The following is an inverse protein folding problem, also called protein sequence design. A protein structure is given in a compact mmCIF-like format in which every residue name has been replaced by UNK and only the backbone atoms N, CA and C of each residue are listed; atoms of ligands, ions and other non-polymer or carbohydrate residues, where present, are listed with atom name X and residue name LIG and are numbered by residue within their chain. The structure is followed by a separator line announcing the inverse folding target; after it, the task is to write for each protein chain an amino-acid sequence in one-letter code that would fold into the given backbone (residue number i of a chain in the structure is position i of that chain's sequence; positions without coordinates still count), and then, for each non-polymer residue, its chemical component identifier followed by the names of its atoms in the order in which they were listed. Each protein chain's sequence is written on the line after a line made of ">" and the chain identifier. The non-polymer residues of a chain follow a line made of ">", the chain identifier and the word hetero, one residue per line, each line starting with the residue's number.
data_IF_797255479280
#
_entry.id   IF_797255479280
#
_cell.length_a   1.000
_cell.length_b   1.000
_cell.length_c   1.000
_cell.angle_alpha   90.00
_cell.angle_beta   90.00
_cell.angle_gamma   90.00
#
_symmetry.space_group_name_H-M   'P 1'
#
loop_
_entity.id
_entity.type
_entity.pdbx_description
1 polymer ?
#
# COMPACT_ATOMS: atom_id res chain seq x y z
N UNK A 1 11.96 -9.73 -2.88
CA UNK A 1 11.96 -9.63 -4.13
C UNK A 1 10.81 -10.86 -4.38
N UNK A 2 10.16 -11.49 -4.06
CA UNK A 2 8.51 -12.45 -4.79
C UNK A 2 7.90 -11.53 -4.51
N UNK A 3 7.78 -10.73 -4.01
CA UNK A 3 6.51 -9.55 -3.53
C UNK A 3 6.54 -8.97 -4.59
N UNK A 4 7.70 -8.16 -4.98
CA UNK A 4 8.19 -7.17 -6.25
C UNK A 4 7.80 -7.73 -7.36
N UNK A 5 8.50 -9.11 -7.69
CA UNK A 5 8.42 -9.69 -8.82
C UNK A 5 6.74 -10.20 -9.35
N UNK A 6 5.67 -10.82 -8.11
CA UNK A 6 4.69 -10.51 -8.31
C UNK A 6 3.91 -9.31 -8.34
N UNK A 7 4.25 -8.43 -7.97
CA UNK A 7 3.84 -6.88 -8.58
C UNK A 7 3.86 -6.42 -9.95
N UNK A 8 5.08 -6.62 -10.61
CA UNK A 8 5.49 -6.52 -11.88
C UNK A 8 4.88 -7.41 -12.56
N UNK A 9 4.71 -8.50 -12.64
CA UNK A 9 3.40 -9.95 -13.04
C UNK A 9 2.61 -9.22 -12.93
N UNK A 10 1.99 -8.91 -12.52
CA UNK A 10 -0.02 -7.90 -12.61
C UNK A 10 0.23 -6.15 -13.38
N UNK A 11 1.62 -6.18 -13.84
CA UNK A 11 1.54 -4.57 -14.51
C UNK A 11 1.79 -3.45 -13.32
N UNK A 12 1.87 -4.03 -12.23
CA UNK A 12 2.14 -2.68 -10.89
C UNK A 12 3.28 -2.63 -10.99
N UNK A 13 3.72 -1.03 -11.18
CA UNK A 13 5.46 -0.42 -11.24
C UNK A 13 5.58 0.20 -9.78
N UNK A 14 4.48 0.61 -9.11
CA UNK A 14 5.34 1.48 -8.34
C UNK A 14 4.25 0.63 -7.08
N UNK A 15 4.89 0.98 -6.06
CA UNK A 15 4.33 0.12 -4.50
C UNK A 15 4.58 1.45 -3.43
N UNK A 16 4.05 1.43 -2.58
CA UNK A 16 3.69 2.50 -1.54
C UNK A 16 3.65 0.94 -0.28
N UNK A 17 4.75 0.57 0.28
CA UNK A 17 4.89 -0.31 1.20
C UNK A 17 4.47 -0.35 2.52
N UNK A 18 4.31 -0.72 4.04
CA UNK A 18 4.33 -0.88 5.05
C UNK A 18 4.89 -2.07 5.63
N UNK A 19 5.84 -1.83 6.33
CA UNK A 19 6.52 -3.34 6.84
C UNK A 19 6.43 -3.16 8.25
N UNK A 20 6.16 -4.53 8.89
CA UNK A 20 6.53 -4.83 10.32
C UNK A 20 7.47 -5.85 10.34
N UNK A 21 8.84 -5.79 11.42
CA UNK A 21 9.78 -6.68 11.38
C UNK A 21 10.16 -6.91 12.75
N UNK A 22 9.38 -6.74 13.83
CA UNK A 22 9.83 -6.93 15.73
C UNK A 22 11.04 -6.94 16.09
N UNK A 23 11.79 -8.45 15.11
CA UNK A 23 12.33 -9.34 15.55
C UNK A 23 14.30 -8.82 14.51
N UNK A 24 13.59 -8.06 13.31
CA UNK A 24 14.64 -7.08 12.21
C UNK A 24 14.49 -5.88 12.31
N UNK A 25 14.38 -5.04 12.95
CA UNK A 25 13.90 -3.44 12.90
C UNK A 25 14.81 -2.63 11.89
N UNK A 26 16.01 -2.63 12.71
CA UNK A 26 17.47 -1.67 11.76
C UNK A 26 17.84 -2.58 10.22
N UNK A 27 17.50 -1.25 9.88
CA UNK A 27 18.21 -1.51 8.35
C UNK A 27 16.98 -2.42 7.14
N UNK A 28 15.83 -2.66 7.31
CA UNK A 28 14.73 -3.73 7.04
C UNK A 28 14.16 -2.98 6.12
N UNK A 29 13.86 -1.85 5.59
CA UNK A 29 13.54 -0.95 4.68
C UNK A 29 14.57 -0.63 3.62
N UNK A 30 16.04 -0.97 4.28
CA UNK A 30 16.81 -0.81 2.97
C UNK A 30 17.03 -2.48 2.58
N UNK A 31 16.76 -3.50 2.97
CA UNK A 31 16.68 -4.95 2.52
C UNK A 31 15.07 -4.66 1.16
N UNK A 32 14.06 -4.01 1.98
CA UNK A 32 13.16 -4.10 1.14
C UNK A 32 13.81 -2.99 -0.54
N UNK A 33 13.47 -1.77 -0.19
CA UNK A 33 14.18 -0.80 -1.84
C UNK A 33 15.23 -1.98 -2.52
N UNK A 34 16.07 -2.16 -1.55
CA UNK A 34 17.26 -3.18 -2.74
C UNK A 34 16.21 -4.43 -3.31
N UNK A 35 15.78 -5.13 -2.60
CA UNK A 35 14.99 -6.00 -3.46
C UNK A 35 14.17 -5.95 -4.44
N UNK A 36 13.29 -4.35 -4.44
CA UNK A 36 12.45 -4.20 -5.34
C UNK A 36 13.39 -3.40 -6.48
N UNK A 37 14.79 -2.80 -6.17
CA UNK A 37 15.62 -2.28 -7.39
C UNK A 37 15.98 -3.08 -8.33
N UNK A 38 16.30 -4.41 -7.62
CA UNK A 38 16.58 -5.15 -8.32
C UNK A 38 16.15 -5.93 -9.43
N UNK A 39 14.16 -5.91 -9.19
CA UNK A 39 13.49 -6.81 -9.77
C UNK A 39 13.35 -5.66 -10.87
N UNK A 40 13.04 -4.39 -10.75
CA UNK A 40 13.07 -2.98 -11.05
C UNK A 40 11.68 -2.23 -10.98
N UNK A 41 10.88 -3.03 -9.37
CA UNK A 41 9.72 -2.03 -9.13
C UNK A 41 9.94 -0.87 -8.37
N UNK A 42 9.56 0.55 -8.70
CA UNK A 42 9.78 1.42 -7.47
C UNK A 42 8.93 0.94 -6.30
N UNK A 43 9.69 1.75 -5.70
CA UNK A 43 9.15 1.55 -3.97
C UNK A 43 8.78 2.68 -2.69
N UNK A 44 8.16 3.13 -2.08
CA UNK A 44 8.05 4.08 -1.17
C UNK A 44 7.73 3.04 0.01
N UNK A 45 8.91 3.33 1.02
CA UNK A 45 9.07 2.12 2.39
C UNK A 45 8.33 2.78 3.41
N UNK A 46 7.84 2.32 4.26
CA UNK A 46 7.68 2.44 5.08
C UNK A 46 7.35 1.44 6.58
N UNK A 47 8.17 1.90 7.69
CA UNK A 47 8.48 1.25 8.80
C UNK A 47 7.23 1.07 9.74
N UNK A 48 6.28 0.26 10.31
CA UNK A 48 5.03 0.69 10.72
C UNK A 48 5.74 0.43 12.28
N UNK A 49 5.60 1.63 12.97
CA UNK A 49 5.61 1.64 14.34
C UNK A 49 4.76 1.46 15.18
N UNK A 50 4.77 0.50 16.40
CA UNK A 50 3.93 -0.10 16.96
C UNK A 50 4.50 0.25 18.73
N UNK A 51 3.83 0.71 20.00
CA UNK A 51 4.28 0.26 21.04
C UNK A 51 3.76 -1.32 21.59
N UNK A 52 3.26 -2.00 20.42
CA UNK A 52 3.28 -3.55 20.71
C UNK A 52 3.98 -4.39 21.59
N UNK A 53 5.09 -3.78 21.20
CA UNK A 53 6.75 -4.58 20.98
C UNK A 53 7.26 -3.72 22.17
N UNK A 54 6.75 -2.96 22.88
CA UNK A 54 6.98 -1.93 24.05
C UNK A 54 7.62 -0.78 23.83
N UNK A 55 8.50 0.15 24.75
CA UNK A 55 8.49 1.82 24.23
C UNK A 55 10.41 1.36 23.24
N UNK A 56 10.80 0.50 23.74
CA UNK A 56 12.14 0.10 22.81
C UNK A 56 11.88 0.11 21.27
N UNK A 57 10.51 -0.94 21.25
CA UNK A 57 10.18 -1.06 19.93
C UNK A 57 10.31 0.34 19.08
N UNK A 58 8.53 0.57 19.47
CA UNK A 58 8.48 1.98 19.00
C UNK A 58 9.33 2.83 18.67
N UNK A 59 10.34 3.29 19.70
CA UNK A 59 11.13 4.40 18.91
C UNK A 59 12.27 3.39 18.39
N UNK A 60 12.28 2.17 18.20
CA UNK A 60 13.32 1.47 16.87
C UNK A 60 12.71 1.86 15.60
N UNK A 61 11.08 1.88 15.60
CA UNK A 61 10.72 1.80 14.40
C UNK A 61 10.73 3.08 13.95
N UNK A 62 10.72 4.07 14.77
CA UNK A 62 10.56 5.64 14.49
C UNK A 62 12.35 5.55 14.06
N UNK A 63 13.40 5.50 14.44
CA UNK A 63 14.84 5.47 14.16
C UNK A 63 15.25 4.92 13.09
N UNK A 64 14.23 4.14 12.29
CA UNK A 64 14.37 3.48 11.59
C UNK A 64 13.76 4.03 10.02
N UNK A 65 12.93 4.38 10.07
CA UNK A 65 12.12 5.57 9.62
C UNK A 65 13.09 6.63 8.82
N UNK A 66 13.79 7.49 10.03
CA UNK A 66 14.13 7.88 10.05
C UNK A 66 15.63 7.87 9.55
N UNK A 67 16.00 6.82 10.12
CA UNK A 67 17.64 6.45 8.81
C UNK A 67 17.24 6.52 7.68
N UNK A 68 15.85 5.47 6.98
CA UNK A 68 16.19 5.26 5.81
C UNK A 68 15.66 6.50 4.83
N UNK A 69 14.77 7.86 5.51
CA UNK A 69 14.74 9.17 5.04
C UNK A 69 16.55 9.76 4.79
N UNK A 70 16.99 9.31 6.21
CA UNK A 70 18.41 10.45 6.24
C UNK A 70 19.23 9.57 5.09
N UNK A 71 19.36 8.57 4.88
CA UNK A 71 20.22 8.19 3.74
C UNK A 71 19.55 7.81 2.61
N UNK A 72 18.40 8.96 2.21
CA UNK A 72 17.80 9.17 0.97
C UNK A 72 16.98 8.29 0.04
N UNK A 73 16.60 7.41 1.30
CA UNK A 73 15.36 6.46 1.00
C UNK A 73 14.14 6.79 0.21
N UNK A 74 13.53 6.73 -0.54
CA UNK A 74 12.25 7.28 -0.46
C UNK A 74 10.91 6.20 0.25
N UNK A 75 10.65 7.39 1.12
CA UNK A 75 9.88 6.58 2.33
C UNK A 75 8.74 7.58 2.75
N UNK A 76 7.83 6.88 3.58
CA UNK A 76 6.83 7.58 4.77
C UNK A 76 7.52 7.02 6.01
N UNK A 77 6.49 7.65 7.04
CA UNK A 77 6.68 7.52 8.23
C UNK A 77 5.30 6.24 8.55
N UNK A 78 5.97 4.96 9.14
CA UNK A 78 4.88 4.22 9.16
C UNK A 78 4.23 4.12 10.43
N UNK A 79 3.10 3.97 10.73
CA UNK A 79 2.26 3.76 12.14
C UNK A 79 1.48 2.99 11.85
N UNK A 80 1.95 1.99 12.77
CA UNK A 80 0.75 0.28 12.39
C UNK A 80 -0.60 1.10 12.62
N UNK A 81 -1.39 1.63 13.85
CA UNK A 81 -2.66 2.00 14.13
C UNK A 81 -2.51 2.75 15.50
N UNK A 82 -3.93 3.88 15.45
CA UNK A 82 -3.44 4.59 16.33
C UNK A 82 -3.95 3.73 17.99
N UNK A 83 -4.82 2.32 17.82
CA UNK A 83 -4.79 1.97 18.48
C UNK A 83 -4.01 1.04 19.25
N UNK A 84 -2.87 1.62 18.69
CA UNK A 84 -1.81 0.10 19.24
C UNK A 84 -0.37 1.14 19.48
N UNK A 85 -0.70 2.57 19.76
CA UNK A 85 0.64 3.61 19.63
C UNK A 85 -0.28 4.58 20.85
N UNK A 86 0.71 4.75 21.60
CA UNK A 86 0.74 5.69 22.39
C UNK A 86 0.59 7.06 21.71
N UNK A 87 -0.06 8.20 22.53
CA UNK A 87 -0.08 9.62 21.20
C UNK A 87 0.71 10.50 21.70
N UNK A 88 2.10 9.90 22.42
CA UNK A 88 3.66 10.47 22.49
C UNK A 88 3.99 9.56 21.16
N UNK A 89 4.17 8.52 20.72
CA UNK A 89 4.27 7.85 19.49
C UNK A 89 3.80 8.61 18.50
N UNK A 90 1.99 8.35 18.54
CA UNK A 90 1.76 9.36 17.20
C UNK A 90 2.24 10.72 16.72
N UNK A 91 2.20 11.34 17.84
CA UNK A 91 3.00 12.84 17.93
C UNK A 91 4.04 12.94 17.63
N UNK A 92 5.30 11.69 17.76
CA UNK A 92 6.77 11.78 17.19
C UNK A 92 7.02 11.55 15.75
N UNK A 93 5.81 10.13 15.32
CA UNK A 93 5.82 10.53 14.04
C UNK A 93 5.34 11.34 12.96
N UNK A 94 4.07 12.30 13.40
CA UNK A 94 3.84 13.05 13.14
C UNK A 94 5.02 14.33 12.68
N UNK A 95 5.48 15.06 13.65
CA UNK A 95 7.32 15.13 13.60
C UNK A 95 7.99 15.18 13.23
N UNK A 96 8.29 13.59 13.06
CA UNK A 96 9.10 13.28 12.08
C UNK A 96 8.72 13.06 10.67
N UNK A 97 7.58 12.59 10.24
CA UNK A 97 7.44 13.09 8.89
C UNK A 97 7.10 14.75 8.34
N UNK A 98 6.89 15.86 9.68
CA UNK A 98 7.22 16.78 9.29
C UNK A 98 8.47 17.46 9.19
N UNK A 99 9.38 16.81 9.72
CA UNK A 99 10.34 17.35 10.00
C UNK A 99 11.39 16.64 8.19
N UNK A 100 10.76 15.83 7.66
CA UNK A 100 11.76 15.17 6.37
C UNK A 100 10.77 15.40 5.35
N UNK A 101 9.22 16.50 5.33
CA UNK A 101 8.37 16.87 4.68
C UNK A 101 7.74 15.71 3.79
N UNK A 102 7.65 14.53 4.38
CA UNK A 102 7.00 12.87 4.13
C UNK A 102 5.51 13.02 4.74
N UNK A 103 4.62 12.35 3.75
CA UNK A 103 3.56 12.10 5.06
C UNK A 103 3.91 10.70 5.85
N UNK A 104 2.28 10.53 6.55
CA UNK A 104 2.31 9.41 7.33
C UNK A 104 1.27 7.91 6.72
N UNK A 105 2.09 6.77 6.65
CA UNK A 105 0.87 5.43 6.41
C UNK A 105 0.66 5.13 7.62
N UNK A 106 -0.82 5.22 7.83
CA UNK A 106 -1.69 4.65 9.20
C UNK A 106 -3.01 3.71 8.34
N UNK A 107 -3.01 2.20 9.63
CA UNK A 107 -4.34 2.17 9.69
C UNK A 107 -5.45 2.76 10.44
N UNK A 108 -6.33 2.83 9.66
CA UNK A 108 -7.65 3.48 10.99
C UNK A 108 -8.73 3.14 10.26
N UNK A 109 -9.43 2.69 11.67
CA UNK A 109 -10.46 2.44 11.59
C UNK A 109 -11.24 1.09 10.72
N UNK A 110 -9.83 0.35 10.58
CA UNK A 110 -10.14 -1.10 10.10
C UNK A 110 -11.19 -2.10 11.37
N UNK A 111 -11.41 -2.07 12.19
CA UNK A 111 -12.12 -2.99 12.74
C UNK A 111 -12.36 -1.68 13.75
N UNK A 112 -13.68 -2.21 14.65
CA UNK A 112 -14.68 -1.00 15.34
C UNK A 112 -13.44 -0.90 16.67
N UNK A 113 -12.57 -1.19 16.84
CA UNK A 113 -11.71 -1.67 18.08
C UNK A 113 -10.75 -0.14 17.88
N UNK A 114 -10.69 0.68 16.57
CA UNK A 114 -9.98 1.87 16.43
C UNK A 114 -11.04 2.68 15.75
N UNK A 115 -12.01 3.00 15.60
CA UNK A 115 -13.48 3.58 15.74
C UNK A 115 -13.31 4.77 15.91
N UNK A 116 -12.15 5.21 17.44
CA UNK A 116 -12.30 6.43 17.77
C UNK A 116 -10.74 7.24 17.42
N UNK A 117 -10.26 6.27 16.50
CA UNK A 117 -8.86 7.10 15.90
C UNK A 117 -9.00 8.16 15.29
N UNK A 118 -9.90 8.59 15.32
CA UNK A 118 -9.77 10.10 14.28
C UNK A 118 -9.77 11.29 15.90
N UNK A 119 -10.37 10.76 17.05
CA UNK A 119 -10.35 12.10 18.36
C UNK A 119 -9.10 12.21 18.61
N UNK A 120 -8.14 11.35 18.51
CA UNK A 120 -6.54 11.42 18.64
C UNK A 120 -5.83 11.73 17.84
N UNK A 121 -6.11 11.59 16.35
CA UNK A 121 -5.16 11.93 15.15
C UNK A 121 -5.47 12.82 14.24
N UNK A 122 -6.60 13.75 14.42
CA UNK A 122 -7.01 14.77 13.60
C UNK A 122 -6.51 15.69 13.69
N UNK A 123 -5.62 15.83 14.60
CA UNK A 123 -4.83 17.16 14.58
C UNK A 123 -3.70 17.00 14.05
N UNK A 124 -2.91 15.93 14.01
CA UNK A 124 -1.89 15.04 13.22
C UNK A 124 -1.70 15.50 11.91
N UNK A 125 -3.13 14.89 11.55
CA UNK A 125 -3.11 15.23 9.82
C UNK A 125 -2.79 15.56 9.04
N UNK A 126 -2.48 15.38 8.09
CA UNK A 126 -2.18 16.46 6.64
C UNK A 126 -2.57 15.71 5.50
N UNK A 127 -2.03 16.56 3.71
CA UNK A 127 -2.52 16.30 3.09
C UNK A 127 -1.60 14.76 2.87
N UNK A 128 -0.75 14.74 3.17
CA UNK A 128 0.00 13.68 2.83
C UNK A 128 0.04 12.77 3.31
N UNK A 129 -0.78 12.32 4.58
CA UNK A 129 -1.38 11.25 4.75
C UNK A 129 -2.09 10.29 4.43
N UNK A 130 -1.71 9.15 4.18
CA UNK A 130 -2.50 7.73 3.86
C UNK A 130 -3.10 7.25 4.71
N UNK A 131 -4.31 7.34 5.40
CA UNK A 131 -5.24 6.60 6.03
C UNK A 131 -5.79 5.22 5.40
N UNK A 132 -5.66 4.01 5.98
CA UNK A 132 -5.76 3.06 5.55
C UNK A 132 -6.73 2.31 5.97
N UNK A 133 -7.04 1.82 4.87
CA UNK A 133 -9.00 1.02 5.09
C UNK A 133 -10.33 2.05 5.80
N UNK A 134 -10.23 2.83 6.20
CA UNK A 134 -11.73 3.15 6.89
C UNK A 134 -13.01 2.90 7.02
N UNK A 135 -12.76 1.72 7.27
CA UNK A 135 -13.93 0.98 7.19
C UNK A 135 -15.23 1.89 8.20
N UNK A 136 -14.90 1.95 9.67
CA UNK A 136 -15.87 1.93 10.93
C UNK A 136 -15.61 4.08 10.71
N UNK A 137 -14.75 4.37 10.03
CA UNK A 137 -15.07 6.56 9.39
C UNK A 137 -16.57 7.14 10.36
N UNK A 138 -16.52 7.65 10.66
CA UNK A 138 -17.94 8.83 10.18
C UNK A 138 -17.98 9.75 8.93
N UNK A 139 -18.50 10.35 8.23
CA UNK A 139 -18.42 11.01 7.44
C UNK A 139 -17.91 12.14 7.62
N UNK A 140 -17.46 12.71 9.20
CA UNK A 140 -17.21 13.94 8.99
C UNK A 140 -16.22 13.87 10.56
N UNK A 141 -15.53 12.41 10.01
CA UNK A 141 -14.49 12.16 10.70
C UNK A 141 -13.36 12.87 11.17
N UNK A 142 -12.92 14.20 10.56
CA UNK A 142 -12.03 15.75 10.10
C UNK A 142 -10.61 15.17 10.12
N UNK A 143 -10.19 14.13 9.30
CA UNK A 143 -9.13 13.88 8.99
C UNK A 143 -8.59 14.26 7.94
N UNK A 144 -7.23 14.84 7.51
CA UNK A 144 -6.87 15.21 6.16
C UNK A 144 -6.03 13.78 5.69
N UNK A 145 -6.03 14.10 3.97
CA UNK A 145 -5.07 12.78 3.80
C UNK A 145 -5.67 12.19 2.29
N UNK A 146 -5.35 11.63 1.90
CA UNK A 146 -5.79 10.54 1.25
C UNK A 146 -6.35 9.25 2.00
N UNK A 147 -7.49 8.44 1.69
CA UNK A 147 -8.26 7.10 2.38
C UNK A 147 -7.74 6.14 1.11
N UNK A 148 -7.39 4.96 1.77
CA UNK A 148 -7.09 4.07 0.77
C UNK A 148 -7.61 2.95 1.27
N UNK A 149 -8.79 2.46 -0.30
CA UNK A 149 -9.88 1.20 0.23
C UNK A 149 -8.63 0.17 -0.20
N UNK A 150 -8.95 -0.44 0.91
CA UNK A 150 -8.52 -1.96 0.06
C UNK A 150 -9.88 -3.03 0.54
N UNK A 151 -10.37 -3.22 -0.77
CA UNK A 151 -11.68 -4.11 -0.89
C UNK A 151 -11.34 -5.48 -0.61
N UNK A 152 -10.14 -6.23 -1.00
CA UNK A 152 -10.41 -7.58 -0.95
C UNK A 152 -10.01 -7.64 0.37
N UNK A 153 -8.80 -7.18 0.72
CA UNK A 153 -8.63 -6.93 2.23
C UNK A 153 -9.64 -6.99 3.23
N UNK A 154 -10.18 -5.75 2.97
CA UNK A 154 -11.81 -5.72 4.17
C UNK A 154 -12.65 -7.26 4.01
N UNK A 155 -12.92 -7.24 3.19
CA UNK A 155 -13.65 -8.35 2.52
C UNK A 155 -12.91 -9.77 3.66
N UNK A 156 -11.95 -10.19 3.08
CA UNK A 156 -10.98 -11.33 3.57
C UNK A 156 -11.22 -11.19 5.34
N UNK A 157 -10.82 -10.68 5.57
CA UNK A 157 -10.97 -10.11 7.30
C UNK A 157 -12.76 -9.67 8.05
N UNK A 158 -13.26 -9.47 7.21
CA UNK A 158 -14.71 -9.72 7.47
C UNK A 158 -14.89 -8.18 8.09
N UNK A 159 -14.33 -7.37 8.19
CA UNK A 159 -14.40 -5.85 8.52
C UNK A 159 -15.34 -5.16 8.35
N UNK A 160 -16.05 -5.22 7.02
CA UNK A 160 -16.72 -4.35 6.48
C UNK A 160 -16.68 -3.92 5.49
N UNK A 161 -17.89 -2.93 4.35
CA UNK A 161 -17.49 -2.13 3.65
C UNK A 161 -17.57 -0.78 4.04
N UNK A 162 -16.52 -0.04 3.62
CA UNK A 162 -16.00 1.36 3.60
C UNK A 162 -16.69 2.28 3.13
N UNK A 163 -17.45 1.74 2.43
CA UNK A 163 -18.14 3.06 1.31
C UNK A 163 -17.07 4.39 0.73
N UNK A 164 -16.71 4.35 0.52
CA UNK A 164 -15.41 5.39 0.18
C UNK A 164 -15.75 6.54 -0.21
N UNK A 165 -17.11 6.23 -1.19
CA UNK A 165 -17.93 7.54 -2.05
C UNK A 165 -18.83 8.51 -0.82
N UNK A 166 -18.93 8.70 0.12
CA UNK A 166 -19.31 9.19 1.21
C UNK A 166 -18.41 10.37 1.67
N UNK A 167 -17.17 9.89 1.72
CA UNK A 167 -16.16 10.87 2.39
C UNK A 167 -15.30 12.11 1.37
N UNK A 168 -14.84 13.10 1.90
CA UNK A 168 -14.97 14.32 0.98
C UNK A 168 -13.17 13.97 0.41
N UNK A 169 -12.84 13.11 1.33
CA UNK A 169 -11.06 12.67 1.02
C UNK A 169 -11.02 12.28 -0.22
N UNK A 170 -9.64 12.31 -0.85
CA UNK A 170 -9.19 11.94 -2.15
C UNK A 170 -9.82 10.01 -1.57
N UNK A 171 -9.79 9.37 -2.75
CA UNK A 171 -9.79 8.27 -2.34
C UNK A 171 -8.85 7.04 -3.20
N UNK A 172 -8.41 6.52 -2.68
CA UNK A 172 -7.33 5.60 -3.56
C UNK A 172 -7.60 4.01 -3.34
N UNK A 173 -6.79 2.99 -4.49
CA UNK A 173 -7.14 1.85 -3.76
C UNK A 173 -5.70 1.37 -3.42
N UNK A 174 -5.97 0.16 -2.40
CA UNK A 174 -4.81 -0.60 -2.23
C UNK A 174 -5.24 -2.05 -2.29
N UNK A 175 -3.76 -3.03 -1.88
CA UNK A 175 -3.69 -4.05 -1.96
C UNK A 175 -4.22 -4.60 -0.61
N UNK A 176 -3.29 -4.03 0.53
CA UNK A 176 -3.07 -4.41 1.73
C UNK A 176 -2.04 -6.12 1.19
N UNK A 177 -1.75 -7.08 2.58
CA UNK A 177 -1.37 -7.94 2.32
C UNK A 177 -1.40 -9.20 1.07
N UNK A 178 -2.36 -9.08 0.07
CA UNK A 178 -3.52 -9.56 -0.78
C UNK A 178 -2.60 -9.59 -2.23
N UNK A 179 -1.61 -9.69 -2.07
CA UNK A 179 -1.11 -9.54 -3.81
C UNK A 179 -1.02 -8.51 -4.36
N UNK A 180 -0.85 -8.07 -5.64
CA UNK A 180 -0.44 -6.85 -6.19
C UNK A 180 -1.47 -6.87 -7.28
N UNK A 181 -2.40 -7.18 -7.76
CA UNK A 181 -3.52 -7.25 -8.76
C UNK A 181 -4.65 -5.99 -8.57
N UNK A 182 -4.24 -4.67 -9.23
CA UNK A 182 -4.46 -3.72 -8.73
C UNK A 182 -6.06 -3.77 -9.72
N UNK A 183 -5.96 -4.30 -10.99
CA UNK A 183 -6.86 -4.36 -11.89
C UNK A 183 -8.44 -5.46 -10.69
N UNK A 184 -7.95 -6.22 -10.30
CA UNK A 184 -9.25 -7.21 -9.72
C UNK A 184 -9.28 -6.42 -8.53
N UNK A 185 -8.40 -5.12 -7.40
CA UNK A 185 -9.28 -4.33 -6.94
C UNK A 185 -9.77 -3.24 -7.07
N UNK A 186 -9.87 -2.73 -8.34
CA UNK A 186 -10.92 -1.64 -8.95
C UNK A 186 -12.05 -2.53 -9.19
N UNK A 187 -11.80 -3.88 -9.88
CA UNK A 187 -13.29 -4.90 -10.04
C UNK A 187 -14.00 -5.04 -8.71
N UNK A 188 -13.39 -5.67 -8.23
CA UNK A 188 -13.90 -5.39 -6.26
C UNK A 188 -14.62 -4.54 -5.90
N UNK A 189 -13.97 -3.43 -5.80
CA UNK A 189 -14.08 -1.88 -5.42
C UNK A 189 -15.59 -1.68 -6.36
N UNK A 190 -15.59 -1.75 -7.39
CA UNK A 190 -16.96 -1.36 -8.40
C UNK A 190 -18.25 -2.04 -8.02
N UNK A 191 -17.63 -3.81 -7.58
CA UNK A 191 -18.52 -4.75 -7.16
C UNK A 191 -19.04 -4.85 -5.97
N UNK A 192 -18.65 -3.90 -4.86
CA UNK A 192 -18.63 -3.71 -3.91
C UNK A 192 -19.59 -2.07 -3.41
N UNK A 193 -19.04 -1.48 -4.63
CA UNK A 193 -20.00 0.14 -4.66
C UNK A 193 -21.26 0.15 -5.19
N UNK A 194 -21.00 -0.49 -6.39
CA UNK A 194 -22.48 -0.94 -7.10
C UNK A 194 -23.91 -1.65 -6.24
N UNK A 195 -23.37 -2.84 -5.30
CA UNK A 195 -23.71 -3.31 -4.59
C UNK A 195 -24.68 -2.17 -3.61
N UNK A 196 -23.69 -1.62 -3.04
CA UNK A 196 -24.49 -0.64 -1.92
C UNK A 196 -25.26 1.01 -2.80
N UNK A 197 -24.75 0.77 -3.66
CA UNK A 197 -25.43 2.18 -4.34
C UNK A 197 -25.55 1.78 -5.90
N UNK A 198 -26.86 1.95 -6.41
CA UNK A 198 -27.73 1.54 -7.51
C UNK A 198 -27.42 2.20 -8.48
N UNK A 199 -26.62 3.56 -8.37
CA UNK A 199 -26.26 4.42 -9.15
C UNK A 199 -24.63 4.95 -9.52
N UNK A 200 -23.90 3.74 -8.47
CA UNK A 200 -22.44 3.08 -8.74
C UNK A 200 -22.15 3.78 -10.41
N UNK A 201 -20.82 3.91 -10.87
CA UNK A 201 -20.58 3.07 -12.46
C UNK A 201 -19.05 2.92 -12.06
N UNK A 202 -18.58 1.95 -13.01
CA UNK A 202 -17.32 1.87 -12.82
C UNK A 202 -16.06 3.09 -13.05
N UNK A 203 -16.71 3.90 -13.64
CA UNK A 203 -15.86 5.27 -13.74
C UNK A 203 -15.24 5.84 -12.03
N UNK A 204 -16.08 5.67 -10.98
CA UNK A 204 -15.91 5.73 -9.64
C UNK A 204 -14.84 5.28 -8.92
N UNK A 205 -14.82 4.05 -9.13
CA UNK A 205 -13.90 3.13 -8.46
C UNK A 205 -12.42 3.05 -9.60
N UNK A 206 -12.74 3.24 -11.47
CA UNK A 206 -11.56 3.50 -11.96
C UNK A 206 -10.65 5.09 -11.37
N UNK A 207 -11.76 6.12 -11.17
CA UNK A 207 -11.27 7.73 -10.33
C UNK A 207 -10.29 6.87 -9.20
N UNK A 208 -10.82 6.12 -8.37
CA UNK A 208 -10.06 5.64 -7.09
C UNK A 208 -8.89 5.17 -7.66
N UNK A 209 -8.46 3.93 -8.21
CA UNK A 209 -7.48 3.14 -9.37
C UNK A 209 -6.84 4.51 -9.64
N UNK A 210 -6.64 5.72 -10.81
CA UNK A 210 -5.78 6.56 -11.19
C UNK A 210 -5.51 7.62 -10.08
N UNK A 211 -6.19 7.87 -8.65
CA UNK A 211 -5.64 8.71 -7.54
C UNK A 211 -4.12 7.81 -7.09
N UNK A 212 -3.74 6.69 -7.78
CA UNK A 212 -2.54 6.23 -6.86
C UNK A 212 -1.22 7.08 -7.80
N UNK A 213 -1.39 7.14 -9.18
CA UNK A 213 -1.03 8.12 -9.49
C UNK A 213 -0.19 9.30 -9.48
N UNK A 214 -1.44 10.15 -8.51
CA UNK A 214 -1.28 11.16 -7.89
C UNK A 214 0.18 10.61 -6.66
N UNK A 215 -0.29 9.56 -6.07
CA UNK A 215 0.23 9.05 -4.98
C UNK A 215 2.28 8.75 -5.05
N UNK A 216 2.21 8.29 -6.09
CA UNK A 216 3.17 8.11 -6.94
C UNK A 216 3.95 9.08 -8.26
N UNK A 217 4.09 10.26 -8.16
CA UNK A 217 4.29 10.85 -9.26
C UNK A 217 5.35 10.36 -10.32
N UNK A 218 6.95 9.80 -9.91
CA UNK A 218 7.33 9.56 -10.94
C UNK A 218 7.46 7.97 -11.22
N UNK A 219 6.28 7.66 -11.13
CA UNK A 219 5.48 6.45 -12.12
C UNK A 219 4.79 6.70 -13.28
N UNK A 220 4.46 8.07 -13.47
CA UNK A 220 3.58 8.62 -14.45
C UNK A 220 4.49 8.30 -16.05
N UNK A 221 5.34 7.98 -16.58
CA UNK A 221 6.12 7.93 -17.64
C UNK A 221 6.14 5.80 -17.37
N UNK A 222 5.94 5.13 -16.75
CA UNK A 222 5.97 4.40 -16.80
C UNK A 222 4.49 3.78 -17.40
N UNK A 223 4.79 2.78 -18.56
CA UNK A 223 3.97 1.76 -19.49
C UNK A 223 3.78 0.80 -19.38
N UNK A 224 2.67 -0.41 -19.30
CA UNK A 224 2.29 -1.36 -19.02
C UNK A 224 1.54 -1.37 -20.80
N UNK A 225 2.16 -2.63 -21.10
CA UNK A 225 1.70 -3.47 -22.61
C UNK A 225 0.61 -4.55 -22.48
N UNK A 226 -1.05 -4.39 -22.35
CA UNK A 226 -2.23 -5.35 -21.83
C UNK A 226 -2.06 -5.95 -22.88
N UNK A 227 -2.77 -7.60 -22.55
CA UNK A 227 -3.04 -8.61 -23.58
C UNK A 227 -4.46 -8.02 -24.21
N UNK A 228 -4.96 -7.10 -24.42
CA UNK A 228 -6.50 -6.51 -23.95
C UNK A 228 -6.44 -5.15 -24.51
N UNK A 229 -7.35 -4.76 -25.73
CA UNK A 229 -7.53 -3.45 -26.09
C UNK A 229 -8.70 -2.38 -25.71
N UNK A 230 -9.44 -3.45 -24.69
CA UNK A 230 -10.17 -1.85 -24.33
C UNK A 230 -10.41 -1.76 -23.19
N UNK A 231 -9.22 -0.70 -22.61
CA UNK A 231 -8.56 -0.18 -21.50
C UNK A 231 -9.31 1.02 -20.75
N UNK A 232 -10.68 0.36 -20.94
CA UNK A 232 -11.94 1.59 -20.47
C UNK A 232 -12.41 1.07 -19.13
N UNK A 233 -13.19 1.78 -18.01
CA UNK A 233 -13.25 1.31 -16.44
C UNK A 233 -14.40 0.12 -16.92
N UNK A 234 -15.40 0.19 -17.76
CA UNK A 234 -16.38 -0.17 -18.05
C UNK A 234 -16.44 -2.19 -18.97
N UNK A 235 -15.42 -2.05 -19.56
CA UNK A 235 -15.01 -3.29 -20.30
C UNK A 235 -13.94 -3.72 -19.41
N UNK A 236 -13.41 -3.29 -18.19
CA UNK A 236 -12.51 -3.76 -17.33
C UNK A 236 -13.11 -4.31 -15.92
N UNK A 237 -14.10 -3.48 -15.75
CA UNK A 237 -14.93 -4.00 -14.88
C UNK A 237 -15.38 -5.19 -14.90
N UNK A 238 -15.83 -6.19 -16.30
CA UNK A 238 -16.11 -7.20 -16.57
C UNK A 238 -15.66 -7.95 -16.61
N UNK A 239 -14.30 -7.70 -17.48
CA UNK A 239 -13.27 -8.50 -18.25
C UNK A 239 -12.17 -9.21 -17.12
N UNK A 240 -11.99 -10.41 -16.81
CA UNK A 240 -11.12 -10.76 -16.10
C UNK A 240 -9.65 -11.69 -16.97
N UNK A 241 -8.44 -11.79 -16.23
CA UNK A 241 -7.64 -12.36 -16.81
C UNK A 241 -6.64 -11.51 -17.35
N UNK A 242 -6.69 -10.30 -18.03
CA UNK A 242 -6.31 -9.02 -18.40
C UNK A 242 -4.99 -9.10 -17.97
N UNK A 243 -3.51 -9.44 -18.83
CA UNK A 243 -2.46 -9.42 -18.19
C UNK A 243 -1.36 -8.41 -19.33
N UNK A 244 -0.58 -7.93 -18.30
CA UNK A 244 0.72 -7.20 -19.08
C UNK A 244 1.68 -7.94 -19.96
N UNK A 245 1.92 -7.89 -20.91
CA UNK A 245 2.65 -8.25 -22.16
C UNK A 245 4.46 -7.69 -21.87
N UNK A 246 3.75 -6.40 -21.69
CA UNK A 246 5.10 -5.59 -21.59
C UNK A 246 4.92 -4.77 -20.13
N UNK A 247 5.82 -4.44 -19.40
CA UNK A 247 6.17 -3.56 -18.26
C UNK A 247 7.24 -2.82 -19.18
N UNK A 248 7.20 -1.17 -18.75
CA UNK A 248 8.32 -0.70 -18.91
C UNK A 248 8.68 0.75 -17.61
N UNK A 249 9.53 0.66 -16.83
CA UNK A 249 9.47 1.28 -15.65
C UNK A 249 10.83 2.45 -16.05
N UNK A 250 10.47 3.52 -15.97
CA UNK A 250 11.19 4.58 -16.45
C UNK A 250 11.61 4.22 -17.93
N UNK A 251 12.45 4.02 -18.61
CA UNK A 251 13.11 3.60 -19.93
C UNK A 251 13.38 2.52 -20.10
N UNK A 252 13.27 1.81 -18.92
CA UNK A 252 13.93 0.08 -19.05
C UNK A 252 12.91 -0.83 -18.73
N UNK A 253 12.57 -1.82 -19.63
CA UNK A 253 11.46 -2.87 -20.24
C UNK A 253 11.95 -4.20 -18.66
N UNK A 254 11.19 -4.13 -17.83
CA UNK A 254 11.35 -4.93 -16.74
C UNK A 254 10.71 -6.08 -16.24
N UNK A 255 9.94 -6.57 -17.26
CA UNK A 255 8.54 -7.78 -17.92
C UNK A 255 8.39 -7.77 -19.20
N UNK A 256 8.56 -8.67 -19.94
CA UNK A 256 8.35 -9.52 -20.83
C UNK A 256 8.23 -10.88 -21.47
N UNK A 257 6.88 -10.82 -22.21
CA UNK A 257 6.65 -12.25 -22.75
C UNK A 257 6.04 -13.32 -21.48
N UNK A 258 5.87 -12.73 -20.67
CA UNK A 258 5.86 -13.87 -19.02
C UNK A 258 6.78 -13.73 -18.31
N UNK A 259 8.09 -13.02 -18.52
CA UNK A 259 9.27 -13.03 -17.78
C UNK A 259 9.95 -11.70 -17.33
N UNK A 260 10.00 -12.20 -16.06
CA UNK A 260 11.13 -10.95 -15.48
C UNK A 260 12.63 -10.36 -16.71
N UNK A 261 13.09 -9.72 -17.40
CA UNK A 261 13.94 -9.05 -17.42
C UNK A 261 15.19 -8.56 -16.93
N UNK A 262 15.25 -8.87 -15.48
CA UNK A 262 16.09 -8.54 -14.26
C UNK A 262 16.61 -9.34 -13.56
N UNK A 263 15.90 -10.67 -13.18
CA UNK A 263 16.01 -11.70 -12.17
C UNK A 263 15.57 -12.69 -12.69
N UNK A 264 16.08 -14.10 -12.39
CA UNK A 264 15.94 -15.45 -12.60
C UNK A 264 14.79 -15.97 -11.73
N UNK A 265 13.32 -16.10 -11.89
CA UNK A 265 12.04 -16.62 -11.69
C UNK A 265 12.58 -17.56 -10.75
N UNK A 266 12.88 -18.56 -11.33
CA UNK A 266 12.89 -19.56 -10.89
C UNK A 266 14.24 -19.93 -9.18
N UNK A 267 14.60 -18.83 -9.65
CA UNK A 267 15.72 -18.46 -8.36
C UNK A 267 14.99 -18.09 -7.37
N UNK A 268 14.44 -17.03 -7.54
CA UNK A 268 13.74 -16.03 -6.60
C UNK A 268 12.95 -16.95 -5.96
N UNK A 269 11.83 -17.94 -6.57
CA UNK A 269 11.04 -18.76 -6.02
C UNK A 269 11.69 -19.39 -5.13
N UNK A 270 13.22 -20.74 -5.63
CA UNK A 270 13.76 -21.91 -5.06
C UNK A 270 13.87 -20.77 -3.77
N UNK A 271 14.28 -19.73 -3.89
CA UNK A 271 15.10 -19.16 -2.53
C UNK A 271 13.80 -18.49 -1.50
N UNK A 272 13.16 -18.50 -1.94
CA UNK A 272 11.85 -17.48 -1.12
C UNK A 272 10.92 -18.71 -0.40
N UNK A 273 11.31 -19.95 -0.95
CA UNK A 273 10.57 -21.31 -0.74
C UNK A 273 11.19 -22.05 0.39
N UNK A 274 12.47 -21.60 0.41
CA UNK A 274 13.58 -22.29 1.18
C UNK A 274 13.37 -21.18 2.54
N UNK A 275 13.38 -20.02 2.45
CA UNK A 275 13.52 -19.13 3.28
C UNK A 275 11.93 -19.15 4.50
N UNK A 276 10.67 -19.60 3.31
CA UNK A 276 9.40 -19.99 3.97
C UNK A 276 9.50 -21.17 4.43
N UNK A 277 10.21 -22.44 4.04
CA UNK A 277 10.34 -23.20 4.93
C UNK A 277 11.37 -23.39 6.52
N UNK A 278 12.52 -22.44 6.21
CA UNK A 278 13.27 -21.68 7.57
C UNK A 278 12.35 -20.92 8.69
N UNK A 279 11.36 -20.31 8.16
CA UNK A 279 10.27 -19.71 8.83
C UNK A 279 9.35 -20.70 9.59
N UNK A 280 9.05 -21.17 9.02
CA UNK A 280 7.93 -22.18 9.60
C UNK A 280 8.32 -23.69 10.46
N UNK A 281 9.64 -23.57 10.38
CA UNK A 281 9.76 -24.49 11.11
C UNK A 281 10.93 -23.79 12.68
N UNK A 282 10.56 -22.37 12.79
CA UNK A 282 11.03 -22.20 13.81
C UNK A 282 9.52 -21.19 15.02
N UNK A 283 8.28 -21.39 14.01
CA UNK A 283 7.23 -21.42 14.49
C UNK A 283 6.56 -22.64 15.69
#
# INVERSE_FOLDING_TARGET
>A
KLGALEAIRQGTTAIIDHHESPTVIDGSLSVIAEACAEVGVRVNCSYGVTDRHGPEGAKRGLLENERFLKDGGKGMVGVHAAFTCSDETLESAAQLASDFQVGVHIHVAEGKVDAEAPARIRHLTDENWLIIHGVHLEEDHGLQGTIVHNPRSNMNNSVGYARPSRFQNRIALGTDGIGADMLEEFRVAYARHREDEVTATPDISWNWLAAGWDLFPEAIDDKVTWDYDQLDAWHLAYTSGVRPLEVEIGDEVVWKDGLSTRVDEDEVRAKSAEAAKKLHERL
#
